data_IF_867567593616
#
_entry.id   IF_867567593616
#
_cell.length_a   1.000
_cell.length_b   1.000
_cell.length_c   1.000
_cell.angle_alpha   90.00
_cell.angle_beta   90.00
_cell.angle_gamma   90.00
#
_symmetry.space_group_name_H-M   'P 1'
#
loop_
_entity.id
_entity.type
_entity.pdbx_description
1 polymer ?
#
# COMPACT_ATOMS: atom_id res chain seq x y z
N UNK A 1 11.84 -11.32 -8.54
CA UNK A 1 10.59 -12.73 -8.30
C UNK A 1 9.44 -12.01 -9.01
N UNK A 2 9.92 -13.64 -9.83
CA UNK A 2 8.42 -13.83 -10.77
C UNK A 2 7.32 -14.39 -10.28
N UNK A 3 6.14 -13.92 -10.63
CA UNK A 3 4.68 -14.81 -10.14
C UNK A 3 4.55 -15.11 -11.60
N UNK A 4 4.08 -16.46 -11.48
CA UNK A 4 3.14 -17.27 -12.57
C UNK A 4 1.73 -16.41 -12.87
N UNK A 5 0.98 -16.12 -14.04
CA UNK A 5 0.00 -15.51 -13.97
C UNK A 5 -1.14 -16.73 -13.13
N UNK A 6 -2.65 -16.61 -12.63
CA UNK A 6 -3.45 -17.02 -11.76
C UNK A 6 -4.07 -16.47 -12.03
N UNK A 7 -5.85 -17.27 -11.33
CA UNK A 7 -7.29 -16.88 -11.68
C UNK A 7 -7.59 -16.20 -9.95
N UNK A 8 -8.58 -15.60 -10.14
CA UNK A 8 -9.62 -15.40 -8.78
C UNK A 8 -10.69 -15.43 -8.84
N UNK A 9 -11.46 -16.48 -9.30
CA UNK A 9 -12.56 -16.48 -9.73
C UNK A 9 -12.77 -16.18 -11.16
N UNK A 10 -13.10 -14.95 -11.18
CA UNK A 10 -13.80 -14.76 -12.61
C UNK A 10 -12.60 -13.35 -13.09
N UNK A 11 -11.78 -13.49 -12.10
CA UNK A 11 -10.07 -12.13 -12.31
C UNK A 11 -9.23 -12.67 -12.98
N UNK A 12 -8.55 -12.84 -14.34
CA UNK A 12 -7.50 -13.01 -14.39
C UNK A 12 -6.03 -12.26 -13.68
N UNK A 13 -4.96 -12.46 -13.41
CA UNK A 13 -3.85 -12.00 -12.85
C UNK A 13 -2.87 -12.16 -13.66
N UNK A 14 -2.24 -11.75 -14.76
CA UNK A 14 -1.36 -12.40 -15.88
C UNK A 14 0.28 -11.69 -14.87
N UNK A 15 1.18 -13.26 -15.57
CA UNK A 15 2.68 -12.80 -15.25
C UNK A 15 2.99 -12.08 -14.92
N UNK A 16 3.84 -11.50 -14.25
CA UNK A 16 4.63 -10.26 -13.29
C UNK A 16 6.09 -10.51 -12.95
N UNK A 17 6.74 -9.77 -12.95
CA UNK A 17 7.81 -9.94 -12.16
C UNK A 17 7.98 -8.92 -11.06
N UNK A 18 8.65 -8.55 -9.85
CA UNK A 18 9.08 -7.53 -9.04
C UNK A 18 10.36 -7.67 -8.52
N UNK A 19 11.19 -6.86 -8.93
CA UNK A 19 12.48 -6.59 -8.60
C UNK A 19 12.56 -5.69 -7.95
N UNK A 20 13.66 -5.65 -7.19
CA UNK A 20 13.61 -4.45 -6.07
C UNK A 20 14.07 -2.89 -7.23
N UNK A 21 13.31 -1.77 -6.42
CA UNK A 21 13.03 -0.72 -7.32
C UNK A 21 12.16 -0.67 -8.15
N UNK A 22 10.74 -1.49 -8.35
CA UNK A 22 10.19 -1.88 -9.05
C UNK A 22 8.82 -1.57 -8.06
N UNK A 23 7.68 -1.33 -8.75
CA UNK A 23 6.22 -1.17 -8.17
C UNK A 23 5.70 -2.47 -9.30
N UNK A 24 4.55 -2.74 -8.81
CA UNK A 24 3.33 -3.17 -9.98
C UNK A 24 2.21 -2.51 -9.14
N UNK A 25 1.71 -1.90 -9.81
CA UNK A 25 0.24 -1.39 -9.87
C UNK A 25 -0.74 -2.00 -10.81
N UNK A 26 -1.54 -2.78 -9.55
CA UNK A 26 -2.68 -3.33 -10.06
C UNK A 26 -3.74 -2.65 -10.08
N UNK A 27 -4.86 -2.75 -11.54
CA UNK A 27 -5.71 -1.98 -11.69
C UNK A 27 -6.80 -2.70 -12.14
N UNK A 28 -7.29 -2.74 -10.65
CA UNK A 28 -8.74 -4.05 -10.62
C UNK A 28 -9.97 -3.31 -11.14
N UNK A 29 -10.71 -4.02 -12.01
CA UNK A 29 -11.82 -3.50 -12.08
C UNK A 29 -13.07 -4.24 -11.16
N UNK A 30 -13.19 -2.82 -10.26
CA UNK A 30 -14.27 -3.00 -9.30
C UNK A 30 -15.91 -3.09 -10.09
N UNK A 31 -16.73 -4.43 -10.38
CA UNK A 31 -17.98 -4.11 -10.55
C UNK A 31 -18.58 -4.42 -9.55
N UNK A 32 -19.59 -3.32 -9.05
CA UNK A 32 -20.98 -4.17 -8.34
C UNK A 32 -21.61 -5.09 -8.59
N UNK A 33 -21.68 -6.71 -8.10
CA UNK A 33 -22.87 -7.53 -8.19
C UNK A 33 -24.22 -6.75 -7.55
N UNK A 34 -24.60 -6.23 -7.31
CA UNK A 34 -25.63 -5.50 -6.52
C UNK A 34 -25.72 -4.01 -6.31
N UNK A 35 -26.17 -3.01 -6.33
CA UNK A 35 -26.00 -1.63 -5.76
C UNK A 35 -25.52 -1.34 -4.61
N UNK A 36 -25.05 -2.46 -3.69
CA UNK A 36 -23.93 -2.26 -2.20
C UNK A 36 -23.31 -2.91 -2.02
N UNK A 37 -23.03 -3.89 -3.29
CA UNK A 37 -21.63 -4.67 -2.84
C UNK A 37 -20.41 -4.32 -3.73
N UNK A 38 -19.23 -4.60 -2.83
CA UNK A 38 -17.57 -3.97 -3.47
C UNK A 38 -17.04 -5.14 -3.65
N UNK A 39 -17.85 -5.91 -4.93
CA UNK A 39 -16.99 -7.53 -5.08
C UNK A 39 -15.39 -6.97 -5.48
N UNK A 40 -15.15 -6.33 -6.18
CA UNK A 40 -13.52 -5.86 -6.24
C UNK A 40 -12.54 -5.58 -5.76
N UNK A 41 -13.01 -5.50 -3.74
CA UNK A 41 -12.35 -5.30 -2.87
C UNK A 41 -11.87 -6.66 -2.38
N UNK A 42 -12.66 -7.40 -2.52
CA UNK A 42 -12.74 -8.97 -2.05
C UNK A 42 -11.55 -9.83 -2.87
N UNK A 43 -11.53 -9.24 -4.05
CA UNK A 43 -10.24 -9.57 -5.30
C UNK A 43 -9.16 -9.18 -4.69
N UNK A 44 -9.55 -7.86 -4.81
CA UNK A 44 -8.08 -7.36 -4.27
C UNK A 44 -7.17 -8.04 -2.90
N UNK A 45 -7.95 -8.41 -2.12
CA UNK A 45 -7.70 -8.89 -0.76
C UNK A 45 -7.46 -10.54 -1.18
N UNK A 46 -7.66 -11.29 -2.17
CA UNK A 46 -7.81 -12.62 -2.36
C UNK A 46 -6.51 -12.43 -3.44
N UNK A 47 -6.05 -11.11 -4.27
CA UNK A 47 -5.08 -11.70 -4.73
C UNK A 47 -3.77 -11.34 -4.01
N UNK A 48 -3.66 -10.49 -3.36
CA UNK A 48 -2.51 -10.48 -2.08
C UNK A 48 -2.30 -11.79 -0.93
N UNK A 49 -3.28 -12.63 -1.06
CA UNK A 49 -3.38 -13.78 0.00
C UNK A 49 -2.55 -15.00 -1.03
N UNK A 50 -2.77 -14.95 -2.33
CA UNK A 50 -2.09 -15.97 -3.23
C UNK A 50 -0.93 -15.48 -3.22
N UNK A 51 -0.70 -14.12 -3.36
CA UNK A 51 1.00 -13.44 -3.57
C UNK A 51 1.49 -14.16 -2.43
N UNK A 52 0.90 -13.93 -1.24
CA UNK A 52 1.49 -14.28 -0.04
C UNK A 52 1.54 -15.78 0.25
N UNK A 53 0.96 -16.55 -0.26
CA UNK A 53 0.80 -18.23 -0.07
C UNK A 53 2.22 -18.37 -1.17
N UNK A 54 2.11 -17.69 -2.49
CA UNK A 54 3.17 -18.00 -3.39
C UNK A 54 4.66 -17.57 -2.71
N UNK A 55 4.65 -16.74 -2.24
CA UNK A 55 6.21 -16.18 -1.83
C UNK A 55 6.18 -16.98 -0.76
N UNK A 56 5.57 -17.63 0.46
CA UNK A 56 5.68 -18.67 1.18
C UNK A 56 6.11 -19.66 0.93
N UNK A 57 6.04 -20.18 0.01
CA UNK A 57 6.41 -21.52 -0.64
C UNK A 57 7.05 -21.80 -1.39
N UNK A 58 7.80 -20.55 -2.34
CA UNK A 58 8.15 -20.72 -3.79
C UNK A 58 10.06 -19.65 -3.24
N UNK A 59 9.84 -18.60 -2.58
CA UNK A 59 10.45 -17.10 -2.72
C UNK A 59 11.08 -16.86 -1.40
N UNK A 60 10.49 -17.40 -0.50
CA UNK A 60 11.03 -17.45 0.80
C UNK A 60 10.95 -15.46 1.21
N UNK A 61 10.14 -14.32 0.46
CA UNK A 61 10.26 -13.26 0.52
C UNK A 61 9.24 -12.94 1.41
N UNK A 62 8.83 -12.01 2.47
CA UNK A 62 7.85 -11.34 2.83
C UNK A 62 7.49 -10.25 2.23
N UNK A 63 6.29 -10.30 1.72
CA UNK A 63 5.27 -9.24 1.65
C UNK A 63 4.93 -8.50 3.01
N UNK A 64 4.88 -7.18 3.20
CA UNK A 64 3.97 -6.56 3.88
C UNK A 64 3.01 -5.93 3.71
N UNK A 65 1.42 -6.36 4.01
CA UNK A 65 0.81 -5.86 3.38
C UNK A 65 0.12 -4.69 4.29
N UNK A 66 0.30 -3.52 3.99
CA UNK A 66 -0.20 -2.20 4.78
C UNK A 66 -1.67 -2.15 5.46
N UNK A 67 -1.81 -1.74 6.65
CA UNK A 67 -3.13 -2.28 7.16
C UNK A 67 -3.77 -1.22 7.08
N UNK A 68 -4.92 -0.74 6.98
CA UNK A 68 -5.52 0.90 6.95
C UNK A 68 -5.23 1.37 8.82
N UNK A 69 -5.13 0.84 9.70
CA UNK A 69 -5.07 1.22 11.00
C UNK A 69 -4.01 0.16 11.14
N UNK A 70 -2.65 0.99 11.96
CA UNK A 70 -1.92 0.47 12.89
C UNK A 70 -2.49 -0.59 14.05
N UNK A 71 -1.97 -1.68 14.25
CA UNK A 71 -2.64 -2.28 15.79
C UNK A 71 -1.55 -1.67 16.71
N UNK A 72 -1.98 -0.80 17.27
CA UNK A 72 -1.85 -0.46 18.78
C UNK A 72 -1.75 -1.20 19.36
N UNK A 73 -1.15 -1.46 20.88
CA UNK A 73 -1.52 -2.15 21.85
C UNK A 73 -2.43 -1.68 22.44
N UNK A 74 -2.85 -2.80 23.11
CA UNK A 74 -3.92 -2.27 24.41
C UNK A 74 -4.20 -0.61 25.64
N UNK A 75 -3.02 -0.44 25.11
CA UNK A 75 -2.76 0.75 26.41
C UNK A 75 -2.57 2.10 25.67
N UNK A 76 -2.92 1.75 24.27
CA UNK A 76 -3.38 3.16 23.48
C UNK A 76 -5.02 3.42 23.88
N UNK A 77 -5.82 2.53 24.32
CA UNK A 77 -7.08 3.25 24.40
C UNK A 77 -6.92 4.56 26.22
N UNK A 78 -6.00 4.13 27.02
CA UNK A 78 -5.77 4.70 28.26
C UNK A 78 -4.85 5.92 27.92
N UNK A 79 -4.01 5.90 26.51
CA UNK A 79 -2.71 6.96 26.54
C UNK A 79 -2.43 6.58 24.99
N UNK A 80 -3.73 7.58 24.22
CA UNK A 80 -3.65 7.63 22.71
C UNK A 80 -1.58 7.72 22.34
N UNK A 81 -1.25 6.88 21.61
CA UNK A 81 0.13 6.81 21.32
C UNK A 81 0.21 8.20 20.55
N UNK A 82 1.63 9.13 20.23
CA UNK A 82 1.13 10.22 19.63
C UNK A 82 2.10 9.77 18.49
N UNK A 83 2.40 10.15 16.71
CA UNK A 83 3.28 10.00 15.93
C UNK A 83 4.28 9.80 16.52
N UNK A 84 4.68 11.47 16.99
CA UNK A 84 6.21 11.32 17.16
C UNK A 84 6.44 10.03 18.03
N UNK A 85 5.96 9.46 19.18
CA UNK A 85 5.93 8.94 20.03
C UNK A 85 6.83 7.44 19.13
N UNK A 86 5.88 7.01 18.59
CA UNK A 86 5.59 5.46 17.57
C UNK A 86 7.14 5.71 16.85
N UNK A 87 7.09 6.85 16.15
CA UNK A 87 8.17 6.93 14.67
C UNK A 87 9.36 6.71 15.93
N UNK A 88 9.32 7.21 17.14
CA UNK A 88 11.09 7.39 17.69
C UNK A 88 11.69 5.63 18.42
N UNK A 89 9.93 5.40 18.87
CA UNK A 89 9.83 4.06 19.09
C UNK A 89 10.21 2.99 18.21
N UNK A 90 9.43 2.86 16.75
CA UNK A 90 9.72 2.18 15.87
C UNK A 90 11.07 2.14 15.17
N UNK A 91 11.88 3.51 14.92
CA UNK A 91 12.70 4.11 13.37
C UNK A 91 13.96 4.73 14.90
N UNK A 92 13.71 4.92 16.01
CA UNK A 92 14.44 5.42 16.16
C UNK A 92 15.66 6.95 15.39
N UNK A 93 16.60 6.72 15.25
CA UNK A 93 17.32 7.90 14.36
C UNK A 93 16.85 8.21 13.45
N UNK A 94 15.82 7.49 12.56
CA UNK A 94 15.77 7.52 11.13
C UNK A 94 14.15 8.23 11.53
N UNK A 95 14.24 8.68 12.45
CA UNK A 95 12.15 9.15 12.93
C UNK A 95 12.10 10.58 12.20
N UNK A 96 13.13 11.52 12.27
CA UNK A 96 13.56 12.86 12.04
C UNK A 96 12.84 12.92 10.42
N UNK A 97 13.55 12.04 9.63
CA UNK A 97 13.00 12.16 8.52
C UNK A 97 11.74 11.84 7.90
N UNK A 98 11.32 10.48 8.72
CA UNK A 98 9.86 10.00 8.34
C UNK A 98 8.88 11.28 9.01
N UNK A 99 9.62 12.26 9.94
CA UNK A 99 8.56 13.45 10.59
C UNK A 99 8.59 13.96 9.42
N UNK A 100 9.45 14.50 8.37
CA UNK A 100 9.43 15.65 7.41
C UNK A 100 8.61 15.18 6.71
N UNK A 101 8.65 13.71 5.70
CA UNK A 101 8.03 13.27 4.84
C UNK A 101 6.40 13.52 5.26
N UNK A 102 5.75 12.65 6.38
CA UNK A 102 4.62 12.63 6.86
C UNK A 102 4.31 14.24 7.26
N UNK A 103 4.65 15.11 7.46
CA UNK A 103 4.39 16.87 7.10
C UNK A 103 4.14 17.32 5.78
N UNK A 104 4.97 16.18 4.80
CA UNK A 104 3.97 17.07 3.68
C UNK A 104 2.58 16.68 3.42
N UNK A 105 1.85 15.68 4.10
CA UNK A 105 0.61 15.22 4.11
C UNK A 105 0.10 15.83 5.13
N UNK A 106 0.36 16.57 6.27
CA UNK A 106 -0.35 16.98 6.88
C UNK A 106 -0.32 16.32 8.19
N UNK A 107 0.52 15.15 8.59
CA UNK A 107 0.37 14.50 9.36
C UNK A 107 1.40 14.76 10.71
N UNK A 108 1.06 15.88 11.89
CA UNK A 108 1.79 16.50 12.43
C UNK A 108 2.33 15.35 13.94
N UNK A 109 3.36 15.81 14.18
CA UNK A 109 3.89 14.82 15.15
C UNK A 109 2.94 14.72 16.56
N UNK A 110 2.54 15.48 16.72
CA UNK A 110 1.37 15.71 17.64
C UNK A 110 -0.07 14.91 18.05
N UNK A 111 -0.03 14.91 16.73
CA UNK A 111 -1.42 13.63 16.24
C UNK A 111 -1.10 12.84 16.91
N UNK A 112 -2.63 11.91 17.62
CA UNK A 112 -2.57 10.68 18.25
C UNK A 112 -2.94 9.72 16.89
N UNK A 113 -2.24 8.73 16.74
CA UNK A 113 -2.83 7.81 15.86
C UNK A 113 -4.10 7.45 15.80
N UNK A 114 -4.90 7.32 16.91
CA UNK A 114 -5.65 6.83 16.72
C UNK A 114 -7.13 7.60 16.36
N UNK A 115 -7.13 8.81 16.79
CA UNK A 115 -7.84 10.16 16.43
C UNK A 115 -7.64 10.39 15.11
N UNK A 116 -6.96 10.39 13.95
CA UNK A 116 -6.39 10.70 12.93
C UNK A 116 -7.83 10.36 12.19
N UNK A 117 -8.13 10.60 11.23
CA UNK A 117 -8.95 10.79 10.11
C UNK A 117 -8.56 9.46 9.54
N UNK A 118 -9.38 8.54 8.51
CA UNK A 118 -9.31 7.19 7.90
C UNK A 118 -8.44 7.03 6.95
N UNK A 119 -8.11 8.43 6.24
CA UNK A 119 -7.22 8.06 5.40
C UNK A 119 -5.75 8.77 5.79
N UNK A 120 -5.59 9.31 6.59
CA UNK A 120 -4.54 9.81 7.48
C UNK A 120 -3.78 8.61 8.46
N UNK A 121 -4.60 7.91 8.65
CA UNK A 121 -4.34 6.30 9.31
C UNK A 121 -3.61 5.80 8.69
N UNK A 122 -4.33 5.05 7.16
CA UNK A 122 -3.81 4.48 6.14
C UNK A 122 -2.09 4.85 5.22
N UNK A 123 -2.28 6.29 5.40
CA UNK A 123 -1.23 7.01 4.70
C UNK A 123 -0.25 6.78 5.59
N UNK A 124 -0.48 6.89 6.67
CA UNK A 124 0.54 6.98 8.23
C UNK A 124 0.88 5.26 7.91
N UNK A 125 0.15 4.46 7.95
CA UNK A 125 0.82 3.01 8.05
C UNK A 125 1.60 2.35 6.58
N UNK A 126 0.68 3.27 5.09
CA UNK A 126 1.77 2.84 4.16
C UNK A 126 3.44 3.52 4.19
N UNK A 127 3.51 4.79 4.58
CA UNK A 127 5.00 5.16 5.11
C UNK A 127 5.61 4.92 5.74
N UNK A 128 4.91 4.41 7.12
CA UNK A 128 5.60 3.69 7.87
C UNK A 128 6.05 2.20 7.77
N UNK A 129 5.50 1.44 6.70
CA UNK A 129 5.18 0.14 6.18
C UNK A 129 6.78 0.13 5.02
N UNK A 130 6.68 1.16 4.51
CA UNK A 130 7.85 1.73 3.05
C UNK A 130 9.06 1.54 3.70
N UNK A 131 8.89 2.76 5.10
CA UNK A 131 10.17 2.37 5.19
C UNK A 131 11.02 1.31 6.68
N UNK A 132 9.69 0.65 6.85
CA UNK A 132 10.33 -0.95 7.63
C UNK A 132 10.83 -1.89 7.16
N UNK A 133 10.16 -2.19 5.65
CA UNK A 133 10.03 -3.27 4.87
C UNK A 133 10.58 -3.38 3.60
N UNK A 134 11.29 -3.82 3.20
CA UNK A 134 12.08 -4.23 1.55
C UNK A 134 10.78 -4.55 0.69
N UNK A 135 9.59 -4.92 0.82
CA UNK A 135 8.40 -5.00 0.23
C UNK A 135 7.31 -5.11 1.12
N UNK A 136 6.30 -3.87 -0.18
CA UNK A 136 5.08 -3.82 0.96
C UNK A 136 3.90 -3.61 -0.05
N UNK A 137 2.78 -3.99 0.18
CA UNK A 137 1.78 -3.83 -0.37
C UNK A 137 0.59 -3.35 0.27
N UNK A 138 -0.46 -2.42 -0.77
CA UNK A 138 -1.33 -1.29 -0.01
C UNK A 138 -2.11 -0.84 -1.34
N UNK A 139 -3.15 -0.47 -0.90
CA UNK A 139 -4.49 -0.23 -2.26
C UNK A 139 -4.54 1.82 -2.18
N UNK A 140 -4.52 2.23 -2.83
CA UNK A 140 -4.94 4.16 -3.21
C UNK A 140 -5.88 4.48 -2.73
N UNK A 141 -7.27 3.49 -2.57
CA UNK A 141 -8.57 3.96 -2.22
C UNK A 141 -8.78 4.89 -0.88
N UNK A 142 -9.66 5.94 -1.53
CA UNK A 142 -9.94 6.58 -0.71
C UNK A 142 -8.88 7.62 0.05
N UNK A 143 -7.93 8.03 -0.79
CA UNK A 143 -6.79 9.44 -0.96
C UNK A 143 -7.85 10.07 -2.24
N UNK A 144 -7.63 11.52 -2.14
CA UNK A 144 -7.86 12.60 -3.17
C UNK A 144 -6.78 12.94 -3.94
N UNK A 145 -6.64 13.28 -5.11
CA UNK A 145 -6.01 13.07 -5.75
C UNK A 145 -4.65 14.02 -5.83
N UNK A 146 -4.55 14.95 -4.78
CA UNK A 146 -3.68 15.45 -4.25
C UNK A 146 -2.81 14.84 -3.63
N UNK A 147 -3.26 14.21 -2.89
CA UNK A 147 -2.29 12.72 -1.92
C UNK A 147 -2.14 12.10 -2.73
N UNK A 148 -2.43 11.47 -3.52
CA UNK A 148 -2.19 10.67 -4.52
C UNK A 148 -1.06 10.86 -5.17
N UNK A 149 -0.91 11.96 -5.64
CA UNK A 149 0.15 12.38 -6.34
C UNK A 149 1.67 13.07 -5.41
N UNK A 150 0.92 13.32 -4.25
CA UNK A 150 2.17 13.67 -2.91
C UNK A 150 2.58 12.10 -2.77
N UNK A 151 1.81 11.34 -2.51
CA UNK A 151 2.45 9.35 -2.13
C UNK A 151 3.08 8.92 -3.56
N UNK A 152 2.94 9.14 -4.58
CA UNK A 152 3.42 9.16 -6.11
C UNK A 152 5.16 9.26 -5.78
N UNK A 153 5.03 10.82 -5.80
CA UNK A 153 6.13 11.12 -5.48
C UNK A 153 7.47 10.66 -4.05
N UNK A 154 7.00 10.66 -3.23
CA UNK A 154 7.35 9.96 -2.12
C UNK A 154 7.86 8.55 -2.57
N UNK A 155 6.71 7.74 -3.43
CA UNK A 155 7.08 6.36 -3.17
C UNK A 155 8.05 6.25 -5.14
N UNK A 156 8.66 6.97 -5.85
CA UNK A 156 9.21 6.94 -6.83
C UNK A 156 10.87 7.06 -5.75
N UNK A 157 11.34 8.13 -5.06
CA UNK A 157 12.38 8.10 -4.25
C UNK A 157 12.35 6.90 -3.32
N UNK A 158 11.18 6.24 -2.91
CA UNK A 158 11.56 4.59 -2.35
C UNK A 158 11.82 3.59 -3.45
N UNK A 159 10.99 4.14 -4.11
CA UNK A 159 11.78 3.03 -5.20
C UNK A 159 13.17 3.21 -5.67
N UNK A 160 13.91 4.28 -5.96
CA UNK A 160 15.39 4.68 -5.92
C UNK A 160 15.83 4.21 -5.08
N UNK A 161 15.74 4.49 -3.52
CA UNK A 161 16.16 3.57 -2.53
C UNK A 161 16.33 2.05 -2.75
N UNK A 162 15.43 1.76 -3.69
CA UNK A 162 15.69 0.21 -3.82
C UNK A 162 14.73 -0.42 -3.09
N UNK A 163 13.44 0.11 -2.76
CA UNK A 163 11.83 -0.62 -1.98
C UNK A 163 11.06 -1.33 -3.21
N UNK A 164 10.57 -2.28 -2.89
CA UNK A 164 9.27 -2.99 -3.94
C UNK A 164 8.09 -2.11 -3.37
N UNK A 165 7.13 -2.69 -4.57
CA UNK A 165 5.77 -2.11 -4.09
C UNK A 165 4.87 -2.91 -4.39
N UNK A 166 3.56 -3.01 -4.40
CA UNK A 166 2.76 -4.16 -4.72
C UNK A 166 0.91 -3.17 -4.48
N UNK A 167 0.88 -2.44 -5.16
CA UNK A 167 -0.53 -1.74 -5.13
C UNK A 167 -1.40 -2.03 -6.10
N UNK A 168 -3.02 -1.73 -5.42
CA UNK A 168 -3.78 -1.85 -6.03
C UNK A 168 -4.81 -0.75 -5.93
N UNK A 169 -5.38 -0.51 -7.34
CA UNK A 169 -6.21 0.80 -7.14
C UNK A 169 -7.53 -0.25 -8.05
N UNK A 170 -8.55 1.05 -8.23
CA UNK A 170 -9.82 0.58 -9.33
C UNK A 170 -9.70 1.02 -10.80
N UNK A 171 -9.75 0.14 -11.86
CA UNK A 171 -9.42 0.21 -13.11
C UNK A 171 -10.21 1.55 -13.33
N UNK A 172 -11.57 1.43 -12.74
CA UNK A 172 -12.31 2.78 -13.47
C UNK A 172 -11.49 4.43 -13.34
N UNK A 173 -10.70 4.41 -12.64
CA UNK A 173 -10.07 5.47 -12.11
C UNK A 173 -8.35 5.60 -13.26
N UNK A 174 -8.32 4.10 -14.13
CA UNK A 174 -6.91 4.46 -14.23
C UNK A 174 -6.65 5.42 -15.42
N UNK A 175 -5.88 6.24 -15.65
CA UNK A 175 -5.78 7.49 -16.76
C UNK A 175 -5.44 6.75 -17.84
N UNK A 176 -5.30 6.96 -19.24
CA UNK A 176 -4.87 6.48 -20.59
C UNK A 176 -3.70 6.77 -20.71
N UNK A 177 -2.86 7.30 -19.98
CA UNK A 177 -1.28 7.54 -20.55
C UNK A 177 -0.37 8.21 -19.48
N UNK A 178 -0.45 7.34 -18.11
CA UNK A 178 -0.11 7.17 -16.84
C UNK A 178 1.30 6.60 -17.37
N UNK A 179 2.18 6.30 -17.65
CA UNK A 179 3.75 5.91 -18.10
C UNK A 179 4.63 6.43 -16.85
N UNK A 180 4.85 5.81 -15.69
CA UNK A 180 6.09 6.40 -14.82
C UNK A 180 7.25 4.75 -14.82
N UNK A 181 8.24 5.82 -14.69
CA UNK A 181 9.47 4.67 -14.70
C UNK A 181 9.76 3.93 -13.29
N UNK A 182 9.79 2.77 -13.30
CA UNK A 182 9.74 1.84 -12.51
C UNK A 182 8.24 1.62 -11.91
N UNK A 183 7.25 2.13 -12.57
CA UNK A 183 6.46 1.47 -12.34
C UNK A 183 5.37 0.45 -13.48
N UNK A 184 4.86 -0.52 -13.03
CA UNK A 184 4.61 -1.67 -14.14
C UNK A 184 3.04 -1.70 -13.65
N UNK A 185 2.47 -1.22 -15.08
CA UNK A 185 0.62 -0.84 -14.73
C UNK A 185 0.23 -2.49 -15.30
N UNK A 186 -0.58 -2.93 -14.51
CA UNK A 186 -1.56 -4.35 -14.51
C UNK A 186 -2.90 -4.39 -14.61
N UNK A 187 -3.62 -4.34 -15.77
CA UNK A 187 -4.91 -4.20 -15.88
C UNK A 187 -5.32 -5.86 -15.17
N UNK A 188 -5.70 -6.08 -14.47
CA UNK A 188 -6.96 -7.22 -14.14
C UNK A 188 -9.00 -6.84 -14.09
N UNK A 189 -9.04 -7.51 -14.99
CA UNK A 189 -10.45 -7.77 -15.71
C UNK A 189 -11.24 -8.45 -15.14
N UNK A 190 -12.90 -8.40 -15.48
CA UNK A 190 -13.88 -9.53 -15.22
C UNK A 190 -13.40 -10.73 -16.15
N UNK A 191 -13.24 -11.87 -16.40
CA UNK A 191 -13.59 -12.52 -18.04
C UNK A 191 -14.28 -13.12 -17.70
#
# INVERSE_FOLDING_TARGET
MKYPGFRVKEFFVPEFELTPGKMIRFWVQILPEKENQTDGYWAVKRIVEIIEKYNNQNLGAKIHLCPIKLKIGPFDFIKPIKVKEYLEKVFGVKSNKIKDDLSSFNIKPEYTIREMGYAHQKLFSIICGIEQYDITAFDFYGFDPDTEIRLMKYIHVKLDEGKSLLAFDNLGYKEENFDILNVENIMIERV
#
